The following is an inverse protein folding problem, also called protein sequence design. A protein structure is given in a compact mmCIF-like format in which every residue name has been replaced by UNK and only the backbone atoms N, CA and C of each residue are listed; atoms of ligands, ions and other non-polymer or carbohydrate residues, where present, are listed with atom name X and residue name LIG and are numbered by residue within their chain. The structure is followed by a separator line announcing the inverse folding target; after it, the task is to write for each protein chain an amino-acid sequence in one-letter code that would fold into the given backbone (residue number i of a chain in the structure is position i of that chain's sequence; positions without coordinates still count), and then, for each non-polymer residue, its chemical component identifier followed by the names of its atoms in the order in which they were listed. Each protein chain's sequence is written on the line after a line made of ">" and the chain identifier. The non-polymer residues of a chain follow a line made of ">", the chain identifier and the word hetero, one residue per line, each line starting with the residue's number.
data_IF_536178082471
#
_entry.id   IF_536178082471
#
_cell.length_a   1.000
_cell.length_b   1.000
_cell.length_c   1.000
_cell.angle_alpha   90.00
_cell.angle_beta   90.00
_cell.angle_gamma   90.00
#
_symmetry.space_group_name_H-M   'P 1'
#
loop_
_entity.id
_entity.type
_entity.pdbx_description
1 polymer ?
#
# COMPACT_ATOMS: atom_id res chain seq x y z
N UNK A 1 9.06 17.24 0.53
CA UNK A 1 8.14 16.04 -0.39
C UNK A 1 9.47 14.95 -0.81
N UNK A 2 8.87 13.67 -0.70
CA UNK A 2 9.70 12.35 -1.06
C UNK A 2 8.83 12.41 -2.18
N UNK A 3 8.70 12.69 -3.42
CA UNK A 3 8.53 11.92 -4.48
C UNK A 3 9.16 11.34 -5.41
N UNK A 4 8.69 10.43 -5.83
CA UNK A 4 9.25 9.31 -6.78
C UNK A 4 9.91 9.57 -8.12
N UNK A 5 10.86 8.77 -8.71
CA UNK A 5 10.91 9.84 -10.30
C UNK A 5 9.85 8.67 -11.22
N UNK A 6 10.00 9.21 -12.20
CA UNK A 6 8.91 8.70 -13.34
C UNK A 6 9.34 7.15 -13.52
N UNK A 7 10.29 7.14 -14.00
CA UNK A 7 10.93 6.02 -14.06
C UNK A 7 11.33 4.49 -13.11
N UNK A 8 11.32 5.27 -11.68
CA UNK A 8 10.99 4.43 -10.62
C UNK A 8 9.53 4.07 -10.69
N UNK A 9 8.52 5.07 -10.13
CA UNK A 9 7.35 4.35 -10.45
C UNK A 9 6.80 3.30 -11.50
N UNK A 10 7.44 3.81 -12.98
CA UNK A 10 7.25 2.66 -14.32
C UNK A 10 7.94 1.24 -13.83
N UNK A 11 9.09 1.41 -12.94
CA UNK A 11 9.53 0.10 -13.39
C UNK A 11 9.06 -0.65 -12.01
N UNK A 12 8.87 0.05 -10.88
CA UNK A 12 8.44 -0.88 -9.71
C UNK A 12 6.68 -0.97 -9.61
N UNK A 13 6.25 0.05 -10.19
CA UNK A 13 4.53 -0.31 -9.99
C UNK A 13 3.91 -0.87 -11.42
N UNK A 14 5.06 -1.09 -11.73
CA UNK A 14 4.20 -2.12 -13.13
C UNK A 14 3.55 -3.29 -12.68
N UNK A 15 2.37 -3.42 -13.08
CA UNK A 15 1.72 -4.53 -12.77
C UNK A 15 1.75 -6.29 -13.46
N UNK A 16 3.18 -6.18 -13.95
CA UNK A 16 3.47 -7.95 -14.41
C UNK A 16 3.07 -8.45 -13.62
N UNK A 17 2.85 -9.71 -14.36
CA UNK A 17 2.03 -11.49 -14.18
C UNK A 17 3.44 -11.85 -13.20
N UNK A 18 4.25 -12.09 -13.92
CA UNK A 18 5.93 -12.47 -13.54
C UNK A 18 6.84 -11.12 -13.15
N UNK A 19 7.29 -10.99 -12.03
CA UNK A 19 8.08 -9.66 -12.22
C UNK A 19 9.43 -10.47 -12.14
N UNK A 20 10.89 -10.14 -12.80
CA UNK A 20 12.13 -10.39 -12.11
C UNK A 20 12.25 -8.93 -11.88
N UNK A 21 13.67 -9.46 -10.76
CA UNK A 21 14.69 -7.94 -10.48
C UNK A 21 13.96 -6.75 -9.97
N UNK A 22 13.14 -6.65 -9.69
CA UNK A 22 11.92 -5.86 -8.38
C UNK A 22 12.41 -5.99 -6.95
N UNK A 23 13.63 -5.93 -6.61
CA UNK A 23 13.70 -6.32 -5.14
C UNK A 23 13.52 -5.41 -3.99
N UNK A 24 13.69 -3.98 -4.94
CA UNK A 24 12.94 -3.24 -3.64
C UNK A 24 11.49 -2.70 -3.56
N UNK A 25 10.32 -2.74 -2.70
CA UNK A 25 9.17 -2.55 -2.28
C UNK A 25 8.75 -0.90 -2.19
N UNK A 26 7.89 -0.33 -2.57
CA UNK A 26 7.64 0.97 -2.63
C UNK A 26 6.36 1.23 -1.94
N UNK A 27 6.15 1.96 -1.19
CA UNK A 27 5.07 2.02 -0.61
C UNK A 27 4.62 3.54 -0.40
N UNK A 28 3.70 3.90 -1.41
CA UNK A 28 3.32 5.28 -1.19
C UNK A 28 1.85 5.44 -0.29
N UNK A 29 1.76 6.71 0.69
CA UNK A 29 0.75 6.28 1.35
C UNK A 29 -0.06 7.50 1.90
N UNK A 30 -1.25 7.57 2.06
CA UNK A 30 -1.86 8.70 2.59
C UNK A 30 -3.05 8.57 3.93
N UNK A 31 -2.57 9.27 4.98
CA UNK A 31 -2.80 9.61 5.95
C UNK A 31 -3.95 10.86 6.22
N UNK A 32 -5.31 10.09 6.54
CA UNK A 32 -6.34 11.23 6.85
C UNK A 32 -6.96 10.83 7.69
N UNK A 33 -7.39 12.30 8.63
CA UNK A 33 -8.61 12.00 9.81
C UNK A 33 -9.98 12.32 9.03
N UNK A 34 -10.02 10.86 9.84
CA UNK A 34 -12.02 10.82 9.50
C UNK A 34 -12.61 12.18 10.77
N UNK A 35 -13.35 13.12 9.84
CA UNK A 35 -13.77 14.36 10.90
C UNK A 35 -15.17 14.00 10.17
N UNK A 36 -16.16 14.77 10.92
CA UNK A 36 -17.67 14.42 10.80
C UNK A 36 -18.38 15.09 9.62
N UNK A 37 -17.40 16.19 8.79
CA UNK A 37 -17.89 16.72 7.74
C UNK A 37 -16.92 16.33 6.48
N UNK A 38 -15.57 15.68 6.60
CA UNK A 38 -14.96 15.59 4.65
C UNK A 38 -13.52 15.00 5.83
N UNK A 39 -13.19 13.77 4.82
CA UNK A 39 -11.48 13.75 5.22
C UNK A 39 -10.75 14.51 5.28
N UNK A 40 -9.74 15.05 5.97
CA UNK A 40 -8.85 16.00 6.64
C UNK A 40 -7.34 15.29 6.14
N UNK A 41 -6.53 15.64 4.95
CA UNK A 41 -5.76 15.09 4.81
C UNK A 41 -4.71 15.30 5.76
N UNK A 42 -3.76 15.03 6.66
CA UNK A 42 -2.94 14.91 6.98
C UNK A 42 -1.19 14.67 6.88
N UNK A 43 -1.07 13.42 6.46
CA UNK A 43 0.54 13.20 6.19
C UNK A 43 0.23 12.29 4.59
N UNK A 44 1.21 12.27 3.93
CA UNK A 44 1.65 11.53 2.64
C UNK A 44 2.81 11.76 1.89
N UNK A 45 3.08 10.20 1.37
CA UNK A 45 4.80 10.39 1.14
C UNK A 45 5.11 9.13 0.74
N UNK A 46 6.60 8.25 0.54
CA UNK A 46 6.53 7.85 -0.31
C UNK A 46 7.79 6.66 1.22
N UNK A 47 7.86 5.87 1.23
CA UNK A 47 8.53 4.75 1.91
C UNK A 47 8.96 3.56 0.72
N UNK A 48 10.09 3.39 1.01
CA UNK A 48 11.11 2.02 0.37
C UNK A 48 11.36 1.11 1.16
N UNK A 49 12.29 0.14 0.85
CA UNK A 49 12.93 -0.87 2.03
C UNK A 49 14.24 -0.04 2.43
N UNK A 50 14.73 -0.56 3.54
CA UNK A 50 15.55 0.35 4.21
C UNK A 50 16.56 -1.05 4.58
N UNK A 51 17.98 -0.91 3.80
CA UNK A 51 18.44 -2.24 4.19
C UNK A 51 17.86 -3.33 4.34
N UNK A 52 18.07 -4.30 5.58
CA UNK A 52 16.69 -5.74 6.06
C UNK A 52 15.42 -5.34 6.55
N UNK A 53 14.90 -4.26 5.98
CA UNK A 53 13.60 -3.96 6.74
C UNK A 53 12.54 -3.10 5.45
N UNK A 54 11.62 -3.75 5.65
CA UNK A 54 10.34 -3.51 4.77
C UNK A 54 9.75 -2.43 4.99
N UNK A 55 9.39 -1.57 3.49
CA UNK A 55 8.31 -0.64 3.89
C UNK A 55 7.25 -0.44 4.83
N UNK A 56 6.61 -1.32 4.55
CA UNK A 56 5.47 -1.74 5.44
C UNK A 56 6.20 -1.71 6.92
N UNK A 57 7.15 -1.95 7.26
CA UNK A 57 7.67 -2.09 8.84
C UNK A 57 8.38 -0.48 8.98
N UNK A 58 8.86 -0.44 7.77
CA UNK A 58 9.57 1.22 8.18
C UNK A 58 8.32 2.81 8.21
N UNK A 59 7.17 2.02 7.46
CA UNK A 59 5.46 3.01 7.76
C UNK A 59 5.35 2.99 9.20
N UNK A 60 5.18 1.79 9.55
CA UNK A 60 4.50 1.67 11.05
C UNK A 60 5.79 2.17 12.55
N UNK A 61 6.77 1.77 11.87
CA UNK A 61 8.22 2.81 12.69
C UNK A 61 7.02 4.04 12.83
N UNK A 62 7.61 4.64 11.90
CA UNK A 62 7.34 5.88 11.77
C UNK A 62 5.56 6.45 11.97
N UNK A 63 4.62 6.01 11.83
CA UNK A 63 3.47 6.29 11.84
C UNK A 63 3.40 6.52 13.82
N UNK A 64 3.45 5.16 14.23
CA UNK A 64 3.74 5.44 15.91
C UNK A 64 4.38 6.39 16.17
N UNK A 65 5.79 6.73 15.97
CA UNK A 65 6.20 7.45 16.62
C UNK A 65 6.26 9.04 16.31
N UNK A 66 5.73 9.47 15.14
CA UNK A 66 5.08 10.59 14.23
C UNK A 66 3.78 11.01 14.59
N UNK A 67 2.72 10.12 14.72
CA UNK A 67 1.57 10.04 14.40
C UNK A 67 0.80 9.98 15.76
N UNK A 68 0.68 8.62 16.01
CA UNK A 68 0.23 7.81 17.25
C UNK A 68 0.71 8.56 18.91
N UNK A 69 1.65 8.99 18.69
CA UNK A 69 2.19 9.84 20.16
C UNK A 69 1.90 11.13 19.97
N UNK A 70 1.28 11.93 19.15
CA UNK A 70 1.27 13.55 18.87
C UNK A 70 0.00 13.43 18.76
N UNK A 71 -0.84 12.48 18.37
CA UNK A 71 -2.56 13.34 18.11
C UNK A 71 -3.14 12.32 19.18
N UNK A 72 -4.49 12.72 19.68
CA UNK A 72 -5.53 12.57 20.22
C UNK A 72 -5.87 11.25 19.79
N UNK A 73 -5.83 9.93 20.73
CA UNK A 73 -6.20 8.33 21.10
C UNK A 73 -7.95 8.66 20.70
N UNK A 74 -8.76 9.67 20.92
CA UNK A 74 -9.84 9.94 20.18
C UNK A 74 -10.16 10.05 18.96
N UNK A 75 -9.02 9.96 17.70
CA UNK A 75 -9.40 10.53 16.74
C UNK A 75 -9.34 9.46 16.07
N UNK A 76 -10.30 9.67 14.91
CA UNK A 76 -10.08 8.09 14.08
C UNK A 76 -9.29 8.30 12.53
N UNK A 77 -8.55 7.10 12.22
CA UNK A 77 -7.86 7.47 10.97
C UNK A 77 -8.09 6.74 9.96
N UNK A 78 -7.72 7.05 8.73
CA UNK A 78 -7.55 6.43 7.22
C UNK A 78 -6.27 6.22 6.85
N UNK A 79 -5.48 5.10 6.76
CA UNK A 79 -4.48 5.29 6.16
C UNK A 79 -5.09 4.29 4.68
N UNK A 80 -4.26 4.83 3.49
CA UNK A 80 -4.50 3.86 2.57
C UNK A 80 -3.12 4.41 2.30
N UNK A 81 -2.62 2.74 1.52
CA UNK A 81 -1.14 2.31 0.74
C UNK A 81 -1.56 1.43 -0.71
N UNK A 82 -0.52 2.18 -1.17
CA UNK A 82 -0.33 1.74 -2.66
C UNK A 82 0.80 1.19 -2.73
N UNK A 83 1.08 -0.27 -3.12
CA UNK A 83 2.07 -0.77 -3.02
C UNK A 83 2.82 -1.44 -4.19
N UNK A 84 3.95 -1.13 -4.84
CA UNK A 84 4.40 -2.11 -5.88
C UNK A 84 4.58 -3.64 -5.49
N UNK A 85 4.46 -4.19 -4.00
CA UNK A 85 4.11 -5.38 -3.93
C UNK A 85 3.10 -5.63 -3.23
N UNK A 86 2.67 -6.52 -2.32
CA UNK A 86 1.72 -6.44 -1.17
C UNK A 86 2.83 -7.17 -0.53
N UNK A 87 2.57 -7.16 0.89
CA UNK A 87 2.66 -7.44 1.77
C UNK A 87 3.38 -9.23 1.98
N UNK A 88 4.59 -9.42 2.51
CA UNK A 88 4.81 -10.80 3.08
C UNK A 88 4.41 -11.32 4.31
N UNK A 89 4.28 -12.25 4.31
CA UNK A 89 3.58 -13.05 5.57
C UNK A 89 3.66 -12.25 7.03
N UNK A 90 5.04 -12.08 7.42
CA UNK A 90 5.88 -11.40 8.66
C UNK A 90 5.25 -10.21 8.36
N UNK A 91 5.23 -9.37 7.33
CA UNK A 91 4.94 -7.87 7.37
C UNK A 91 3.21 -8.05 7.81
N UNK A 92 2.85 -8.47 7.11
CA UNK A 92 1.08 -8.99 7.29
C UNK A 92 0.81 -9.70 8.30
N UNK A 93 1.64 -10.11 9.03
CA UNK A 93 1.09 -10.54 10.63
C UNK A 93 1.62 -9.00 11.39
N UNK A 94 2.32 -8.52 11.07
CA UNK A 94 3.09 -7.28 12.03
C UNK A 94 1.59 -5.99 12.22
N UNK A 95 1.23 -6.22 10.71
CA UNK A 95 0.01 -5.06 10.12
C UNK A 95 -1.02 -5.73 10.87
N UNK A 96 -1.50 -6.99 11.53
CA UNK A 96 -2.36 -7.27 11.61
C UNK A 96 -2.43 -7.16 13.03
N UNK A 97 -1.32 -7.37 14.11
CA UNK A 97 -0.85 -6.81 15.43
C UNK A 97 -1.21 -5.52 15.56
N UNK A 98 -0.47 -4.50 14.69
CA UNK A 98 -0.91 -3.31 15.19
C UNK A 98 -2.19 -2.73 14.65
N UNK A 99 -3.47 -3.53 14.11
CA UNK A 99 -4.45 -2.86 13.98
C UNK A 99 -5.26 -3.47 15.12
N UNK A 100 -4.73 -4.85 15.08
CA UNK A 100 -5.37 -5.24 16.77
C UNK A 100 -5.49 -4.63 17.53
N UNK A 101 -4.24 -3.68 17.91
CA UNK A 101 -4.12 -3.11 19.23
C UNK A 101 -4.92 -1.57 19.05
N UNK A 102 -4.77 -0.88 17.86
CA UNK A 102 -5.39 0.56 17.84
C UNK A 102 -6.76 0.74 16.64
N UNK A 103 -8.22 0.47 17.34
CA UNK A 103 -9.33 -0.02 16.75
C UNK A 103 -9.81 1.54 16.08
N UNK A 104 -8.90 2.64 16.42
CA UNK A 104 -9.58 3.51 15.62
C UNK A 104 -9.08 3.69 14.08
N UNK A 105 -8.33 2.89 13.78
CA UNK A 105 -7.72 3.12 12.64
C UNK A 105 -8.10 1.94 11.21
N UNK A 106 -8.33 2.85 10.20
CA UNK A 106 -8.81 1.83 9.15
C UNK A 106 -7.74 1.86 7.85
N UNK A 107 -7.41 0.61 7.33
CA UNK A 107 -6.45 0.37 6.96
C UNK A 107 -6.72 0.61 5.20
N UNK A 108 -6.53 0.72 3.99
CA UNK A 108 -7.06 0.15 2.73
C UNK A 108 -4.98 0.16 2.39
N UNK A 109 -5.21 -1.42 1.92
CA UNK A 109 -4.11 -1.84 1.02
C UNK A 109 -3.89 -1.95 -0.67
N UNK A 110 -3.70 -1.17 -1.49
CA UNK A 110 -3.82 -1.18 -2.79
C UNK A 110 -2.27 -1.91 -3.17
N UNK A 111 -2.43 -3.39 -3.73
CA UNK A 111 -0.93 -3.32 -4.72
C UNK A 111 -0.95 -4.27 -5.69
N UNK A 112 0.10 -3.38 -6.18
CA UNK A 112 0.29 -3.41 -7.80
C UNK A 112 0.15 -4.99 -8.30
N UNK A 113 1.15 -5.78 -7.71
CA UNK A 113 1.72 -7.25 -7.78
C UNK A 113 1.70 -7.77 -6.24
N UNK A 114 1.15 -9.02 -6.27
CA UNK A 114 0.98 -10.10 -5.34
C UNK A 114 2.26 -10.71 -4.99
N UNK A 115 2.87 -10.38 -3.76
CA UNK A 115 3.91 -11.14 -3.19
C UNK A 115 3.64 -12.81 -2.80
N UNK A 116 5.04 -13.56 -3.04
CA UNK A 116 4.55 -14.92 -2.88
C UNK A 116 3.02 -15.43 -2.18
N UNK A 117 2.20 -15.14 -3.33
CA UNK A 117 0.39 -15.62 -2.57
C UNK A 117 0.56 -17.48 -3.08
N UNK A 118 1.31 -18.70 -3.62
CA UNK A 118 1.46 -19.47 -3.28
C UNK A 118 1.73 -20.15 -2.11
N UNK A 119 2.69 -19.42 -0.93
CA UNK A 119 2.53 -19.54 0.13
C UNK A 119 1.39 -19.49 1.09
N UNK A 120 0.87 -20.81 1.96
CA UNK A 120 0.00 -20.98 2.86
C UNK A 120 -0.29 -19.58 3.46
N UNK A 121 1.16 -19.91 4.64
CA UNK A 121 1.28 -18.55 5.61
C UNK A 121 0.86 -16.66 5.09
N UNK A 122 1.18 -16.68 3.66
CA UNK A 122 1.24 -15.83 2.95
C UNK A 122 -0.33 -15.35 2.89
N UNK A 123 -1.42 -16.18 1.64
CA UNK A 123 -2.42 -16.48 2.07
C UNK A 123 -3.63 -16.11 3.73
N UNK A 124 -3.08 -17.00 4.03
CA UNK A 124 -3.45 -16.58 5.73
C UNK A 124 -3.33 -15.54 6.84
N UNK A 125 -2.46 -14.90 6.25
CA UNK A 125 -1.91 -13.54 6.64
C UNK A 125 -3.15 -12.40 5.91
N UNK A 126 -2.61 -12.77 4.48
CA UNK A 126 -3.93 -11.75 4.11
C UNK A 126 -5.27 -11.61 4.22
N UNK A 127 -6.18 -12.99 4.76
CA UNK A 127 -7.27 -12.91 5.26
C UNK A 127 -7.05 -12.63 6.55
N UNK A 128 -6.27 -12.61 7.02
CA UNK A 128 -6.53 -12.30 8.78
C UNK A 128 -6.54 -10.82 8.74
N UNK A 129 -5.84 -10.08 7.59
CA UNK A 129 -5.94 -8.53 7.65
C UNK A 129 -7.55 -8.05 7.53
N UNK A 130 -7.63 -8.82 6.20
CA UNK A 130 -9.35 -8.20 6.20
C UNK A 130 -10.59 -8.75 7.21
N UNK A 131 -9.70 -9.71 8.21
CA UNK A 131 -10.58 -10.47 9.26
C UNK A 131 -10.41 -8.83 10.52
N UNK A 132 -9.04 -8.65 10.20
CA UNK A 132 -9.21 -7.15 11.28
C UNK A 132 -9.32 -5.92 10.77
N UNK A 133 -10.31 -5.79 9.63
CA UNK A 133 -10.91 -4.82 9.13
C UNK A 133 -10.14 -4.03 7.97
N UNK A 134 -9.21 -4.60 7.55
CA UNK A 134 -8.55 -3.77 6.93
C UNK A 134 -9.50 -3.98 5.33
N UNK A 135 -9.27 -2.92 4.09
CA UNK A 135 -9.17 -3.57 2.98
C UNK A 135 -8.14 -3.96 2.11
N UNK A 136 -7.92 -4.95 1.25
CA UNK A 136 -7.08 -5.39 0.82
C UNK A 136 -7.30 -5.38 -0.98
N UNK A 137 -6.91 -4.90 -1.66
CA UNK A 137 -7.11 -4.85 -3.15
C UNK A 137 -6.29 -4.68 -4.40
N UNK A 138 -6.30 -5.43 -5.49
CA UNK A 138 -5.44 -4.91 -6.53
C UNK A 138 -5.24 -3.87 -6.88
N UNK A 139 -4.44 -2.70 -7.33
CA UNK A 139 -4.76 -1.28 -7.95
C UNK A 139 -5.09 -1.74 -9.64
N UNK A 140 -6.01 -0.78 -9.65
CA UNK A 140 -6.56 -0.68 -11.34
C UNK A 140 -5.67 0.81 -11.82
N UNK A 141 -6.14 0.99 -12.71
CA UNK A 141 -6.01 2.80 -13.29
C UNK A 141 -6.04 4.12 -12.38
N UNK A 142 -7.39 3.33 -11.74
CA UNK A 142 -7.87 4.56 -10.78
C UNK A 142 -6.34 5.25 -9.79
N UNK A 143 -5.92 4.07 -9.20
CA UNK A 143 -4.93 3.76 -8.23
C UNK A 143 -3.66 4.10 -8.76
N UNK A 144 -3.37 3.49 -10.21
CA UNK A 144 -2.24 3.95 -10.89
C UNK A 144 -2.42 5.82 -10.90
N UNK A 145 -3.47 6.06 -11.96
CA UNK A 145 -3.69 7.61 -11.75
C UNK A 145 -3.76 8.86 -10.38
N UNK A 146 -3.96 8.00 -10.09
CA UNK A 146 -3.75 8.83 -8.67
C UNK A 146 -2.60 8.64 -7.93
N UNK A 147 -1.76 7.49 -7.66
CA UNK A 147 -0.60 7.59 -7.24
C UNK A 147 0.96 8.48 -8.20
N UNK A 148 0.69 8.87 -9.68
CA UNK A 148 1.19 9.25 -10.20
C UNK A 148 1.00 10.72 -10.54
N UNK A 149 -0.29 11.15 -9.60
CA UNK A 149 -0.58 12.43 -9.94
C UNK A 149 0.20 12.95 -8.45
N UNK A 150 -0.06 11.85 -7.17
CA UNK A 150 0.54 12.92 -6.00
C UNK A 150 1.77 12.41 -5.39
N UNK A 151 2.16 11.06 -6.16
CA UNK A 151 3.59 10.73 -5.64
C UNK A 151 4.74 10.75 -6.61
N UNK A 152 4.50 10.48 -7.85
CA UNK A 152 5.38 11.04 -8.65
C UNK A 152 5.78 12.53 -8.56
N UNK A 153 7.48 12.75 -9.44
CA UNK A 153 7.76 13.42 -10.22
C UNK A 153 7.64 13.45 -11.71
N UNK A 154 6.35 14.22 -12.32
CA UNK A 154 5.48 13.70 -13.44
C UNK A 154 5.74 15.16 -13.91
N UNK A 155 6.55 15.88 -13.49
CA UNK A 155 6.65 17.58 -14.24
C UNK A 155 5.40 17.55 -15.10
N UNK A 156 4.18 17.75 -14.74
CA UNK A 156 2.80 18.08 -14.89
C UNK A 156 2.10 16.87 -16.28
N UNK A 157 3.27 16.05 -16.32
CA UNK A 157 2.66 14.84 -17.68
C UNK A 157 1.94 14.08 -16.87
N UNK A 158 0.30 13.90 -18.09
CA UNK A 158 -0.15 12.67 -17.55
C UNK A 158 0.11 11.54 -17.43
N UNK A 159 -0.38 10.27 -16.64
CA UNK A 159 -0.45 8.83 -16.84
C UNK A 159 -0.36 8.19 -17.89
N UNK A 160 0.39 7.62 -18.50
CA UNK A 160 0.41 6.57 -19.63
C UNK A 160 0.22 5.17 -19.02
N UNK A 161 -0.44 4.65 -19.05
CA UNK A 161 -0.68 3.17 -18.75
C UNK A 161 0.31 2.24 -20.07
N UNK A 162 0.97 1.65 -19.13
CA UNK A 162 1.60 0.31 -19.93
C UNK A 162 0.76 -0.62 -20.98
N UNK A 163 1.38 -1.41 -21.21
CA UNK A 163 1.01 -2.40 -22.00
C UNK A 163 0.09 -3.37 -21.10
N UNK A 164 -0.85 -3.76 -21.44
CA UNK A 164 -1.97 -4.71 -20.17
C UNK A 164 -1.88 -4.28 -18.61
N UNK A 165 -1.86 -3.28 -18.64
CA UNK A 165 -2.42 -2.92 -17.46
C UNK A 165 -3.45 -3.48 -16.94
N UNK A 166 -4.73 -3.44 -17.58
CA UNK A 166 -5.81 -3.91 -17.34
C UNK A 166 -6.13 -5.66 -17.00
N UNK A 167 -5.67 -6.02 -18.15
CA UNK A 167 -5.76 -7.27 -18.55
C UNK A 167 -4.49 -8.10 -17.23
N UNK A 168 -3.52 -7.66 -16.66
CA UNK A 168 -2.96 -7.69 -15.46
C UNK A 168 -3.69 -7.51 -14.07
N UNK A 169 -4.25 -6.11 -14.07
CA UNK A 169 -4.86 -5.78 -12.93
C UNK A 169 -6.28 -7.31 -13.05
N UNK A 170 -7.05 -7.41 -14.13
CA UNK A 170 -7.30 -8.53 -13.47
C UNK A 170 -7.09 -10.13 -13.16
N UNK A 171 -5.89 -10.32 -13.43
CA UNK A 171 -5.22 -11.34 -13.22
C UNK A 171 -4.77 -11.28 -11.64
N UNK A 172 -4.36 -9.87 -11.52
CA UNK A 172 -3.96 -9.90 -9.76
C UNK A 172 -4.94 -9.80 -9.23
N UNK A 173 -6.02 -9.70 -9.37
CA UNK A 173 -7.48 -9.26 -8.52
C UNK A 173 -8.29 -10.76 -8.32
N UNK A 174 -8.45 -11.16 -9.44
CA UNK A 174 -8.88 -12.80 -9.16
C UNK A 174 -8.06 -13.54 -8.49
N UNK A 175 -6.59 -13.06 -8.39
CA UNK A 175 -5.74 -14.31 -7.78
C UNK A 175 -6.13 -14.25 -5.86
N UNK A 176 -6.29 -12.42 -6.32
CA UNK A 176 -7.07 -11.87 -4.35
C UNK A 176 -7.93 -12.48 -4.40
N UNK A 177 -8.77 -12.56 -5.09
CA UNK A 177 -9.97 -13.00 -4.45
C UNK A 177 -10.27 -14.37 -4.29
N UNK A 178 -9.44 -15.40 -5.00
CA UNK A 178 -9.24 -16.59 -4.53
C UNK A 178 -8.68 -16.44 -3.13
N UNK A 179 -8.39 -15.99 -2.77
CA UNK A 179 -7.44 -15.71 -1.22
C UNK A 179 -8.77 -15.11 -0.42
N UNK A 180 -8.76 -14.37 -0.31
CA UNK A 180 -9.51 -13.82 0.31
C UNK A 180 -11.21 -13.74 0.51
#
# INVERSE_FOLDING_TARGET
>A
RNLISQETFKFHFKNLRYAIDRKDTFLCYEVTRKDCDSPVSLHHGVFKNKDNIHAEICFLYWFHDKVLKVLSPREEFKITWYMSWSPCFECAEQIVRFLATHHNLSLDIFSSRLYNVQDPETQQNLCRLVQEGAQVAAMDLYEFKKCWKKFVDNGGRRFRPWKRLLTNFRYQDSKLQEIL
#
